data_IF_138805907875
#
_entry.id   IF_138805907875
#
_cell.length_a   1.000
_cell.length_b   1.000
_cell.length_c   1.000
_cell.angle_alpha   90.00
_cell.angle_beta   90.00
_cell.angle_gamma   90.00
#
_symmetry.space_group_name_H-M   'P 1'
#
loop_
_entity.id
_entity.type
_entity.pdbx_description
1 polymer ?
#
# COMPACT_ATOMS: atom_id res chain seq x y z
N UNK A 1 23.78 -9.35 -13.23
CA UNK A 1 22.38 -8.70 -12.76
C UNK A 1 21.61 -8.56 -14.06
N UNK A 2 20.72 -9.44 -14.28
CA UNK A 2 19.88 -9.82 -15.34
C UNK A 2 19.10 -8.25 -15.81
N UNK A 3 18.79 -8.03 -16.69
CA UNK A 3 17.76 -6.47 -17.00
C UNK A 3 16.60 -6.80 -16.46
N UNK A 4 15.95 -8.10 -16.01
CA UNK A 4 14.51 -8.68 -15.60
C UNK A 4 14.51 -8.31 -14.54
N UNK A 5 15.73 -8.67 -13.55
CA UNK A 5 15.81 -8.27 -12.34
C UNK A 5 15.77 -6.86 -11.81
N UNK A 6 16.48 -6.43 -12.56
CA UNK A 6 16.38 -4.87 -12.31
C UNK A 6 15.39 -4.03 -12.34
N UNK A 7 14.36 -4.71 -13.80
CA UNK A 7 12.89 -4.58 -13.53
C UNK A 7 12.11 -4.67 -12.17
N UNK A 8 12.39 -6.02 -11.77
CA UNK A 8 11.59 -6.45 -10.98
C UNK A 8 12.43 -5.61 -9.73
N UNK A 9 13.55 -5.16 -9.40
CA UNK A 9 13.82 -4.10 -7.81
C UNK A 9 13.20 -2.74 -8.06
N UNK A 10 12.91 -2.03 -9.56
CA UNK A 10 12.38 -1.00 -9.82
C UNK A 10 10.78 -1.03 -9.90
N UNK A 11 10.39 -2.35 -9.80
CA UNK A 11 9.44 -2.21 -9.72
C UNK A 11 8.69 -2.08 -8.17
N UNK A 12 9.13 -2.89 -7.56
CA UNK A 12 9.34 -3.38 -5.89
C UNK A 12 9.34 -1.54 -5.31
N UNK A 13 10.30 -1.11 -5.62
CA UNK A 13 10.37 0.04 -5.02
C UNK A 13 9.17 1.26 -5.28
N UNK A 14 8.58 0.70 -6.70
CA UNK A 14 7.30 1.96 -7.10
C UNK A 14 6.35 1.40 -6.36
N UNK A 15 6.28 0.04 -6.14
CA UNK A 15 5.25 -0.38 -5.25
C UNK A 15 5.12 0.15 -3.39
N UNK A 16 5.93 0.06 -3.50
CA UNK A 16 6.44 0.39 -1.61
C UNK A 16 5.82 2.06 -1.54
N UNK A 17 6.19 3.11 -2.91
CA UNK A 17 6.15 4.32 -2.46
C UNK A 17 5.04 4.40 -3.29
N UNK A 18 4.11 3.41 -3.58
CA UNK A 18 2.34 3.93 -4.30
C UNK A 18 1.31 3.02 -3.08
N UNK A 19 2.44 2.27 -2.67
CA UNK A 19 1.66 1.77 -0.67
C UNK A 19 2.05 3.13 0.36
N UNK A 20 2.71 2.97 0.02
CA UNK A 20 3.03 4.46 0.89
C UNK A 20 1.94 6.19 0.61
N UNK A 21 2.01 6.31 -0.40
CA UNK A 21 1.07 7.16 -0.40
C UNK A 21 -0.12 6.74 -0.70
N UNK A 22 -0.72 5.16 -0.87
CA UNK A 22 -2.28 4.66 -0.59
C UNK A 22 -2.33 4.96 1.29
N UNK A 23 -1.71 4.47 2.20
CA UNK A 23 -1.37 4.96 3.33
C UNK A 23 -1.44 5.85 4.19
N UNK A 24 -0.59 7.22 3.41
CA UNK A 24 -0.49 8.28 3.73
C UNK A 24 -2.37 8.92 3.21
N UNK A 25 -2.98 8.83 2.06
CA UNK A 25 -4.32 8.98 2.01
C UNK A 25 -5.62 8.75 2.61
N UNK A 26 -5.20 7.61 2.79
CA UNK A 26 -6.50 6.54 4.00
C UNK A 26 -5.86 7.06 5.34
N UNK A 27 -4.60 7.85 5.74
CA UNK A 27 -4.53 8.66 6.89
C UNK A 27 -5.16 9.79 6.90
N UNK A 28 -4.94 10.15 6.03
CA UNK A 28 -5.67 11.84 5.72
C UNK A 28 -7.72 11.96 5.98
N UNK A 29 -8.04 10.73 5.32
CA UNK A 29 -9.34 10.62 5.30
C UNK A 29 -9.99 10.04 7.27
N UNK A 30 -9.02 9.39 7.85
CA UNK A 30 -9.28 9.26 9.14
C UNK A 30 -9.15 10.23 10.38
N UNK A 31 -8.03 11.24 9.59
CA UNK A 31 -7.89 12.34 10.74
C UNK A 31 -8.71 13.30 10.52
N UNK A 32 -9.35 13.59 9.40
CA UNK A 32 -10.66 14.12 8.78
C UNK A 32 -11.69 13.81 9.75
N UNK A 33 -12.09 12.63 9.28
CA UNK A 33 -13.08 11.73 10.10
C UNK A 33 -13.00 12.19 11.96
N UNK A 34 -11.84 11.43 12.29
CA UNK A 34 -11.71 12.25 13.59
C UNK A 34 -11.93 13.29 14.01
N UNK A 35 -11.42 14.39 13.53
CA UNK A 35 -11.49 15.97 13.79
C UNK A 35 -12.85 16.04 13.56
N UNK A 36 -13.45 15.69 12.96
CA UNK A 36 -14.93 15.81 12.63
C UNK A 36 -15.71 15.50 13.74
N UNK A 37 -15.63 14.02 14.05
CA UNK A 37 -16.21 13.47 15.49
C UNK A 37 -15.91 14.51 16.49
N UNK A 38 -14.88 14.75 16.74
CA UNK A 38 -14.12 15.66 17.78
C UNK A 38 -15.18 17.42 18.02
N UNK A 39 -15.41 18.03 16.32
CA UNK A 39 -16.23 19.03 16.38
C UNK A 39 -17.53 19.18 16.55
N UNK A 40 -17.92 17.53 16.68
CA UNK A 40 -19.29 17.25 17.06
C UNK A 40 -19.82 16.89 18.17
N UNK A 41 -18.42 16.38 18.82
CA UNK A 41 -18.68 16.19 20.65
C UNK A 41 -19.03 17.44 21.28
N UNK A 42 -17.58 18.44 20.67
CA UNK A 42 -17.85 19.66 21.30
C UNK A 42 -19.34 20.74 21.15
N UNK A 43 -19.77 20.29 19.74
CA UNK A 43 -20.98 20.94 19.56
C UNK A 43 -21.96 20.21 20.87
N UNK A 44 -22.06 19.16 21.02
CA UNK A 44 -22.70 18.01 22.02
C UNK A 44 -22.50 18.97 23.85
N UNK A 45 -21.11 18.94 24.03
CA UNK A 45 -21.10 19.55 25.02
C UNK A 45 -21.23 21.30 25.23
N UNK A 46 -21.50 22.17 23.89
CA UNK A 46 -22.09 23.45 24.24
C UNK A 46 -23.62 23.35 24.57
N UNK A 47 -23.92 22.03 23.85
CA UNK A 47 -25.84 22.04 24.10
C UNK A 47 -25.99 21.45 25.50
N UNK A 48 -25.17 20.56 26.01
CA UNK A 48 -25.35 20.23 27.50
C UNK A 48 -25.34 21.41 28.72
N UNK A 49 -24.21 22.67 28.12
CA UNK A 49 -24.23 23.73 28.78
C UNK A 49 -25.18 24.34 28.37
N UNK A 50 -25.71 24.79 27.57
CA UNK A 50 -27.15 25.87 27.63
C UNK A 50 -28.29 25.05 27.89
N UNK A 51 -28.49 23.79 27.70
CA UNK A 51 -29.41 23.11 28.04
C UNK A 51 -29.63 23.48 30.08
N UNK A 52 -28.57 22.87 30.76
CA UNK A 52 -27.87 23.48 32.25
C UNK A 52 -28.15 24.94 32.49
N UNK A 53 -27.34 25.78 31.61
CA UNK A 53 -27.58 26.97 31.81
C UNK A 53 -29.20 27.63 31.84
N UNK A 54 -29.94 27.00 31.10
CA UNK A 54 -31.68 27.13 30.89
C UNK A 54 -32.27 26.88 32.03
N UNK A 55 -31.42 26.38 32.85
CA UNK A 55 -32.37 25.46 34.52
C UNK A 55 -31.79 27.18 35.35
N UNK A 56 -30.78 27.17 35.52
CA UNK A 56 -29.95 28.56 35.84
C UNK A 56 -30.20 29.89 35.57
N UNK A 57 -30.64 30.70 36.33
CA UNK A 57 -31.47 32.24 35.76
C UNK A 57 -29.95 32.90 34.66
N UNK A 58 -29.60 32.35 33.70
CA UNK A 58 -28.64 33.13 33.22
C UNK A 58 -29.02 33.76 31.94
N UNK A 59 -28.57 34.59 31.69
CA UNK A 59 -28.83 35.83 30.65
C UNK A 59 -28.96 35.33 29.23
N UNK A 60 -30.64 35.43 28.80
CA UNK A 60 -31.01 35.43 27.69
C UNK A 60 -29.62 34.98 26.07
N UNK A 61 -28.99 36.47 26.35
CA UNK A 61 -28.01 36.87 25.47
C UNK A 61 -26.71 35.35 24.93
N UNK A 62 -26.40 34.94 26.49
CA UNK A 62 -25.53 33.95 26.20
C UNK A 62 -26.24 32.40 26.17
N UNK A 63 -27.36 32.44 25.95
CA UNK A 63 -28.09 31.02 25.74
C UNK A 63 -28.26 31.34 24.22
N UNK A 64 -28.35 32.64 23.31
CA UNK A 64 -28.29 32.77 22.29
C UNK A 64 -26.85 32.79 21.23
N UNK A 65 -26.02 33.24 22.37
CA UNK A 65 -24.42 33.50 21.11
C UNK A 65 -24.07 31.66 21.36
N UNK A 66 -23.99 31.18 22.52
CA UNK A 66 -24.02 29.70 22.35
C UNK A 66 -24.71 28.96 21.61
N UNK A 67 -25.97 29.06 21.47
CA UNK A 67 -26.47 28.11 20.28
C UNK A 67 -26.68 28.50 18.51
N UNK A 68 -25.94 30.12 18.43
CA UNK A 68 -25.59 30.23 17.64
C UNK A 68 -23.88 29.73 16.81
N UNK A 69 -23.20 29.71 18.21
CA UNK A 69 -21.95 28.86 18.00
C UNK A 69 -21.90 27.62 17.49
N UNK A 70 -22.85 26.78 18.66
CA UNK A 70 -23.26 25.53 18.03
C UNK A 70 -23.63 25.41 16.57
N UNK A 71 -24.34 26.22 16.20
CA UNK A 71 -25.00 26.01 14.22
C UNK A 71 -23.85 25.93 14.01
N UNK A 72 -22.85 27.17 14.19
CA UNK A 72 -21.30 27.03 13.26
C UNK A 72 -20.57 25.98 13.35
N UNK A 73 -20.64 24.91 14.55
CA UNK A 73 -19.80 23.93 14.61
C UNK A 73 -20.59 23.00 14.00
N UNK A 74 -21.81 22.93 13.80
CA UNK A 74 -22.67 21.56 12.81
C UNK A 74 -22.31 21.74 11.56
N UNK A 75 -22.51 23.17 11.09
CA UNK A 75 -22.52 23.72 10.10
C UNK A 75 -21.38 23.21 9.37
N UNK A 76 -19.87 23.28 9.99
CA UNK A 76 -18.63 23.24 9.86
C UNK A 76 -18.26 21.88 9.79
N UNK A 77 -19.05 21.07 10.36
CA UNK A 77 -19.13 19.36 10.69
C UNK A 77 -19.69 18.76 9.18
N UNK A 78 -20.56 19.43 8.48
CA UNK A 78 -21.41 19.04 7.40
C UNK A 78 -20.28 19.46 5.93
N UNK A 79 -19.70 20.61 6.20
CA UNK A 79 -18.90 20.75 5.02
C UNK A 79 -17.50 19.54 5.27
N UNK A 80 -17.00 19.53 6.39
CA UNK A 80 -16.26 18.40 6.61
C UNK A 80 -16.54 17.07 5.70
N UNK A 81 -17.86 16.76 5.69
CA UNK A 81 -18.38 15.54 4.96
C UNK A 81 -17.96 15.91 3.41
N UNK A 82 -18.26 16.71 2.52
CA UNK A 82 -17.89 16.99 1.37
C UNK A 82 -16.16 16.95 1.74
N UNK A 83 -15.62 16.88 2.00
CA UNK A 83 -13.78 16.60 2.17
C UNK A 83 -13.79 15.49 2.48
N UNK A 84 -14.78 15.11 3.46
CA UNK A 84 -14.36 12.92 3.61
C UNK A 84 -14.55 12.96 2.64
N UNK A 85 -16.03 12.99 1.69
CA UNK A 85 -15.81 12.39 0.45
C UNK A 85 -14.65 12.48 -0.64
N UNK A 86 -14.59 13.88 -0.97
CA UNK A 86 -13.49 14.31 -2.06
C UNK A 86 -12.25 13.47 -1.21
N UNK A 87 -11.64 13.37 -0.02
CA UNK A 87 -10.76 12.38 0.25
C UNK A 87 -10.92 11.44 0.21
N UNK A 88 -11.71 10.85 0.46
CA UNK A 88 -11.76 8.85 0.47
C UNK A 88 -12.22 8.26 -1.56
N UNK A 89 -13.01 9.51 -2.30
CA UNK A 89 -11.88 8.85 -3.52
C UNK A 89 -10.91 8.99 -3.58
N UNK A 90 -10.25 10.32 -3.58
CA UNK A 90 -9.21 10.13 -3.54
C UNK A 90 -8.05 9.19 -3.27
N UNK A 91 -8.48 8.57 -1.91
CA UNK A 91 -7.73 7.94 -1.69
C UNK A 91 -7.81 6.31 -2.38
N UNK A 92 -9.46 6.03 -2.69
CA UNK A 92 -9.48 4.78 -3.60
C UNK A 92 -8.82 4.58 -4.89
N UNK A 93 -8.71 6.05 -5.08
CA UNK A 93 -8.04 6.10 -6.50
C UNK A 93 -6.38 5.93 -6.43
N UNK A 94 -6.07 6.02 -5.40
CA UNK A 94 -4.48 5.52 -4.86
C UNK A 94 -4.30 4.27 -4.67
N UNK A 95 -4.81 3.92 -4.19
CA UNK A 95 -5.24 2.51 -3.52
C UNK A 95 -5.39 1.74 -4.89
N UNK A 96 -5.94 1.85 -5.98
CA UNK A 96 -6.15 1.10 -6.79
C UNK A 96 -4.88 1.17 -7.90
N UNK A 97 -4.52 2.27 -7.50
CA UNK A 97 -2.71 2.13 -8.39
C UNK A 97 -1.67 1.61 -7.82
N UNK A 98 -1.62 1.44 -6.37
CA UNK A 98 -0.64 0.88 -5.38
C UNK A 98 -1.32 -0.85 -5.72
N UNK A 99 -2.24 -0.80 -5.58
CA UNK A 99 -2.93 -2.56 -6.27
C UNK A 99 -2.33 -3.14 -7.64
N UNK A 100 -2.13 -1.99 -8.51
CA UNK A 100 -1.91 -2.36 -9.96
C UNK A 100 -0.25 -2.38 -10.09
N UNK A 101 0.16 -1.53 -9.16
CA UNK A 101 1.69 -1.63 -8.89
C UNK A 101 2.15 -3.14 -8.34
N UNK A 102 1.60 -3.17 -7.19
CA UNK A 102 1.54 -4.94 -6.95
C UNK A 102 1.76 -5.96 -7.57
N UNK A 103 0.44 -6.00 -8.48
CA UNK A 103 0.86 -7.10 -9.70
C UNK A 103 1.08 -6.91 -10.52
N UNK A 104 2.37 -5.87 -10.85
CA UNK A 104 3.11 -5.99 -11.96
C UNK A 104 4.16 -6.62 -10.77
N UNK A 105 4.45 -6.07 -9.97
CA UNK A 105 5.49 -6.84 -8.67
C UNK A 105 5.23 -8.24 -8.94
N UNK A 106 4.27 -8.32 -8.56
CA UNK A 106 4.04 -10.04 -8.73
C UNK A 106 4.24 -10.88 -9.88
N UNK A 107 3.89 -10.25 -11.18
CA UNK A 107 4.01 -10.83 -12.45
C UNK A 107 5.53 -11.24 -12.58
N UNK A 108 6.67 -9.52 -12.38
CA UNK A 108 7.48 -9.71 -13.08
C UNK A 108 8.58 -10.75 -11.73
N UNK A 109 7.93 -11.25 -10.56
CA UNK A 109 8.69 -11.61 -9.30
C UNK A 109 8.45 -13.21 -10.28
N UNK A 110 7.17 -13.64 -10.40
CA UNK A 110 7.19 -15.12 -11.13
C UNK A 110 8.13 -15.67 -12.66
N UNK A 111 8.51 -14.45 -13.19
CA UNK A 111 8.93 -13.92 -14.46
C UNK A 111 10.50 -14.27 -14.38
N UNK A 112 11.14 -13.43 -13.29
CA UNK A 112 12.41 -13.76 -12.38
C UNK A 112 12.34 -15.62 -12.22
N UNK A 113 11.96 -15.73 -11.46
CA UNK A 113 11.71 -17.25 -10.67
C UNK A 113 11.70 -18.22 -11.58
N UNK A 114 10.51 -18.20 -13.15
CA UNK A 114 10.64 -18.85 -13.83
C UNK A 114 12.18 -18.69 -14.56
N UNK A 115 12.67 -17.91 -14.83
CA UNK A 115 14.27 -17.64 -15.76
C UNK A 115 15.30 -17.91 -14.93
N UNK A 116 15.02 -17.78 -13.34
CA UNK A 116 16.38 -18.26 -12.47
C UNK A 116 16.17 -20.13 -12.41
N UNK A 117 14.75 -20.59 -12.66
CA UNK A 117 14.75 -21.82 -12.80
C UNK A 117 15.37 -22.50 -14.18
N UNK A 118 15.06 -21.93 -15.15
CA UNK A 118 15.66 -22.42 -16.43
C UNK A 118 17.17 -22.61 -16.72
N UNK A 119 17.85 -21.14 -15.70
CA UNK A 119 19.14 -21.21 -15.73
C UNK A 119 19.85 -22.26 -15.05
N UNK A 120 18.70 -22.61 -14.26
CA UNK A 120 19.59 -23.47 -13.31
C UNK A 120 19.81 -25.09 -14.00
N UNK A 121 18.30 -25.49 -14.54
CA UNK A 121 17.98 -26.29 -15.28
C UNK A 121 19.24 -26.70 -16.62
N UNK A 122 19.58 -25.58 -17.37
CA UNK A 122 20.56 -25.21 -18.10
C UNK A 122 21.54 -25.96 -17.81
N UNK A 123 22.01 -24.89 -16.54
CA UNK A 123 23.51 -25.57 -15.80
C UNK A 123 23.75 -27.19 -15.22
N UNK A 124 22.52 -27.68 -14.73
CA UNK A 124 22.47 -28.82 -14.33
C UNK A 124 22.91 -29.68 -15.82
N UNK A 125 22.04 -29.54 -17.00
CA UNK A 125 22.45 -30.35 -18.30
C UNK A 125 23.56 -30.03 -18.78
N UNK A 126 24.14 -28.90 -18.63
CA UNK A 126 25.54 -28.91 -19.50
C UNK A 126 26.63 -29.70 -18.07
N UNK A 127 26.50 -29.88 -17.01
CA UNK A 127 27.41 -29.99 -15.95
C UNK A 127 27.36 -31.97 -16.06
N UNK A 128 26.04 -32.41 -16.48
CA UNK A 128 25.50 -34.05 -16.87
C UNK A 128 26.75 -34.42 -18.43
N UNK A 129 26.21 -33.55 -19.08
CA UNK A 129 26.73 -33.61 -20.84
C UNK A 129 28.36 -33.57 -20.67
N UNK A 130 28.68 -33.09 -19.55
CA UNK A 130 30.46 -32.67 -19.07
C UNK A 130 31.00 -33.78 -18.63
N UNK A 131 30.05 -34.76 -17.80
CA UNK A 131 29.92 -35.26 -16.63
C UNK A 131 30.36 -36.56 -17.77
N UNK A 132 29.43 -36.79 -19.15
CA UNK A 132 29.27 -38.51 -20.25
C UNK A 132 30.61 -38.15 -20.70
N UNK A 133 30.82 -36.81 -21.32
CA UNK A 133 32.01 -36.50 -22.23
C UNK A 133 33.25 -37.09 -21.66
N UNK A 134 33.57 -36.30 -20.17
CA UNK A 134 34.54 -37.14 -19.39
C UNK A 134 34.88 -38.25 -18.91
N UNK A 135 33.84 -39.18 -18.96
CA UNK A 135 33.21 -40.22 -18.78
C UNK A 135 33.83 -41.51 -20.16
N UNK A 136 33.37 -40.92 -21.60
CA UNK A 136 33.68 -41.51 -22.71
C UNK A 136 35.02 -41.44 -23.02
N UNK A 137 35.40 -40.10 -22.86
CA UNK A 137 37.03 -39.83 -23.56
C UNK A 137 37.95 -40.57 -22.26
N UNK A 138 37.49 -40.95 -21.04
CA UNK A 138 38.53 -42.21 -20.47
C UNK A 138 38.34 -42.98 -20.56
N UNK A 139 37.11 -43.88 -21.37
CA UNK A 139 37.10 -45.15 -22.13
C UNK A 139 37.80 -45.36 -22.97
N UNK A 140 37.69 -44.40 -23.67
CA UNK A 140 38.89 -44.20 -25.17
C UNK A 140 40.09 -44.16 -24.88
N UNK A 141 40.66 -43.89 -23.86
CA UNK A 141 42.03 -43.70 -23.69
C UNK A 141 42.60 -44.90 -23.00
N UNK A 142 41.50 -45.63 -22.32
CA UNK A 142 41.80 -47.34 -22.00
C UNK A 142 41.32 -48.51 -22.88
N UNK A 143 40.78 -47.74 -24.16
CA UNK A 143 40.57 -49.01 -25.49
C UNK A 143 41.90 -48.36 -26.41
N UNK A 144 43.30 -47.63 -26.45
CA UNK A 144 43.43 -47.56 -27.48
C UNK A 144 45.01 -48.12 -27.41
N UNK A 145 45.01 -49.17 -25.73
CA UNK A 145 46.49 -49.78 -25.69
C UNK A 145 46.39 -51.29 -26.31
N UNK A 146 45.77 -52.03 -26.79
CA UNK A 146 45.79 -53.26 -27.02
C UNK A 146 45.47 -53.48 -28.71
N UNK A 147 46.78 -54.00 -29.60
CA UNK A 147 47.38 -54.05 -30.53
C UNK A 147 48.24 -53.25 -31.38
N UNK A 148 49.53 -53.36 -30.81
CA UNK A 148 50.78 -52.96 -31.04
C UNK A 148 51.88 -53.70 -30.71
#
# INVERSE_FOLDING_TARGET
>A
MSAIELLLRLAKIREDQAMARAKRAAGQVNQTKAFKNQVLEYAKEYEGQVLAASTQSMPISFIQDANAFREKLIQSSVEMDGQIQGLSRASEETLMTATQARMRTRGLTKLVEKKRHEARQKKAKAEMNQFEDNYAARLNVNSGTKDA
#
